data_IF_971917937879
#
_entry.id   IF_971917937879
#
_cell.length_a   1.000
_cell.length_b   1.000
_cell.length_c   1.000
_cell.angle_alpha   90.00
_cell.angle_beta   90.00
_cell.angle_gamma   90.00
#
_symmetry.space_group_name_H-M   'P 1'
#
loop_
_entity.id
_entity.type
_entity.pdbx_description
1 polymer ?
#
# COMPACT_ATOMS: atom_id res chain seq x y z
N UNK A 1 22.07 -6.58 -17.01
CA UNK A 1 20.68 -6.92 -16.79
C UNK A 1 20.35 -6.99 -16.02
N UNK A 2 19.30 -6.26 -15.69
CA UNK A 2 18.30 -6.57 -13.81
C UNK A 2 17.22 -7.98 -14.36
N UNK A 3 17.78 -8.76 -14.28
CA UNK A 3 16.48 -9.64 -13.81
C UNK A 3 15.28 -9.61 -13.54
N UNK A 4 14.53 -9.57 -14.46
CA UNK A 4 13.06 -9.67 -14.74
C UNK A 4 12.46 -10.85 -13.71
N UNK A 5 11.61 -9.89 -12.48
CA UNK A 5 11.63 -10.84 -11.25
C UNK A 5 10.23 -10.94 -12.41
N UNK A 6 10.30 -13.07 -12.29
CA UNK A 6 9.22 -13.66 -13.18
C UNK A 6 8.06 -13.72 -11.66
N UNK A 7 7.30 -12.67 -11.82
CA UNK A 7 6.28 -12.46 -10.57
C UNK A 7 5.02 -12.49 -11.27
N UNK A 8 4.58 -13.89 -10.57
CA UNK A 8 2.51 -13.55 -10.55
C UNK A 8 2.19 -12.96 -9.62
N UNK A 9 1.19 -12.21 -10.15
CA UNK A 9 0.30 -11.15 -9.55
C UNK A 9 -1.20 -11.35 -9.26
N UNK A 10 -1.82 -11.74 -8.18
CA UNK A 10 -3.26 -12.47 -7.87
C UNK A 10 -3.36 -11.58 -6.71
N UNK A 11 -5.09 -11.63 -6.87
CA UNK A 11 -5.51 -11.47 -5.59
C UNK A 11 -5.38 -12.25 -4.35
N UNK A 12 -5.34 -12.08 -2.92
CA UNK A 12 -4.86 -12.81 -1.79
C UNK A 12 -5.81 -13.88 -1.89
N UNK A 13 -5.03 -15.20 -1.50
CA UNK A 13 -5.95 -15.99 -0.54
C UNK A 13 -5.99 -15.80 0.72
N UNK A 14 -6.99 -16.75 1.70
CA UNK A 14 -6.64 -16.80 2.81
C UNK A 14 -5.10 -17.42 3.72
N UNK A 15 -4.74 -18.01 2.62
CA UNK A 15 -3.00 -19.10 3.05
C UNK A 15 -2.01 -17.87 2.64
N UNK A 16 -2.54 -17.04 2.01
CA UNK A 16 -1.25 -16.07 1.96
C UNK A 16 -0.67 -14.83 3.26
N UNK A 17 -2.04 -15.29 3.98
CA UNK A 17 -2.39 -13.81 4.93
C UNK A 17 -0.87 -13.84 5.72
N UNK A 18 -0.57 -15.61 6.37
CA UNK A 18 0.46 -15.46 6.93
C UNK A 18 2.21 -14.11 6.98
N UNK A 19 2.02 -14.70 5.37
CA UNK A 19 3.67 -13.96 4.44
C UNK A 19 2.85 -12.59 4.53
N UNK A 20 1.36 -11.85 4.37
CA UNK A 20 1.16 -10.36 4.36
C UNK A 20 1.95 -10.00 5.78
N UNK A 21 1.50 -10.92 6.73
CA UNK A 21 1.74 -10.15 8.22
C UNK A 21 3.15 -10.31 8.43
N UNK A 22 4.18 -10.85 8.19
CA UNK A 22 5.13 -11.16 7.99
C UNK A 22 5.72 -10.21 7.62
N UNK A 23 5.17 -9.50 6.26
CA UNK A 23 6.09 -8.32 5.14
C UNK A 23 5.53 -7.47 6.28
N UNK A 24 3.91 -7.14 6.49
CA UNK A 24 3.58 -5.60 7.46
C UNK A 24 4.18 -5.61 8.46
N UNK A 25 4.54 -6.47 9.34
CA UNK A 25 5.25 -6.33 10.76
C UNK A 25 6.74 -6.16 10.34
N UNK A 26 7.69 -6.92 9.48
CA UNK A 26 9.12 -6.09 9.70
C UNK A 26 8.86 -4.55 9.01
N UNK A 27 7.85 -4.07 8.15
CA UNK A 27 7.80 -2.46 8.14
C UNK A 27 7.04 -1.97 9.15
N UNK A 28 6.94 -2.31 10.29
CA UNK A 28 6.02 -1.50 11.37
C UNK A 28 7.25 -1.54 12.04
N UNK A 29 8.16 -2.73 12.03
CA UNK A 29 9.27 -2.41 13.29
C UNK A 29 10.79 -1.97 12.84
N UNK A 30 10.65 -1.84 11.47
CA UNK A 30 11.89 -0.95 10.85
C UNK A 30 11.89 0.24 9.81
N UNK A 31 10.71 0.72 9.82
CA UNK A 31 10.84 1.90 8.58
C UNK A 31 9.07 2.54 9.45
N UNK A 32 9.12 4.15 8.85
CA UNK A 32 7.80 5.09 9.05
C UNK A 32 6.60 4.73 8.09
N UNK A 33 6.94 3.84 7.14
CA UNK A 33 6.02 3.49 6.56
C UNK A 33 4.03 3.47 6.67
N UNK A 34 4.30 3.09 8.33
CA UNK A 34 3.05 2.46 8.64
C UNK A 34 3.66 3.57 10.12
N UNK A 35 2.91 4.32 10.68
CA UNK A 35 3.35 4.81 11.49
C UNK A 35 2.49 4.46 12.96
N UNK A 36 2.61 3.00 13.40
CA UNK A 36 2.51 2.48 14.48
C UNK A 36 3.65 1.85 15.01
N UNK A 37 3.63 1.21 16.26
CA UNK A 37 5.18 0.28 16.53
C UNK A 37 4.48 -0.90 17.15
N UNK A 38 3.05 -1.39 17.12
CA UNK A 38 2.19 -2.63 17.35
C UNK A 38 2.22 -3.48 16.27
N UNK A 39 2.94 -4.58 16.51
CA UNK A 39 2.24 -5.66 15.12
C UNK A 39 1.11 -6.05 15.82
N UNK A 40 0.91 -6.80 13.76
CA UNK A 40 -0.55 -7.47 13.85
C UNK A 40 -0.45 -8.44 13.81
N UNK A 41 -1.04 -9.56 14.24
CA UNK A 41 -1.88 -10.81 14.60
C UNK A 41 -2.14 -10.98 13.03
N UNK A 42 -2.09 -12.52 13.11
CA UNK A 42 -2.85 -13.22 12.00
C UNK A 42 -4.07 -13.05 11.64
N UNK A 43 -4.61 -13.26 13.26
CA UNK A 43 -6.29 -13.47 12.90
C UNK A 43 -6.99 -11.88 13.13
N UNK A 44 -5.92 -10.38 13.79
CA UNK A 44 -6.79 -9.09 12.67
C UNK A 44 -6.29 -9.06 11.56
N UNK A 45 -5.49 -9.57 11.32
CA UNK A 45 -5.49 -9.20 9.74
C UNK A 45 -6.21 -10.06 8.85
N UNK A 46 -6.79 -11.47 9.01
CA UNK A 46 -7.58 -12.15 8.18
C UNK A 46 -9.15 -11.46 8.94
N UNK A 47 -9.53 -10.94 9.65
CA UNK A 47 -10.63 -9.64 10.14
C UNK A 47 -10.24 -8.63 8.95
N UNK A 48 -9.49 -8.04 8.86
CA UNK A 48 -9.12 -6.85 7.84
C UNK A 48 -9.37 -7.79 6.32
N UNK A 49 -8.90 -8.69 5.72
CA UNK A 49 -8.57 -8.81 4.84
C UNK A 49 -10.47 -9.29 4.14
N UNK A 50 -11.03 -10.09 5.08
CA UNK A 50 -12.50 -10.62 4.92
C UNK A 50 -13.52 -9.00 4.96
N UNK A 51 -12.75 -8.32 5.82
CA UNK A 51 -14.00 -6.83 5.06
C UNK A 51 -13.31 -6.06 4.23
N UNK A 52 -12.15 -6.00 3.64
CA UNK A 52 -12.06 -5.81 2.72
C UNK A 52 -12.47 -6.16 1.57
N UNK A 53 -12.31 -7.70 1.30
CA UNK A 53 -13.52 -8.20 0.48
C UNK A 53 -14.50 -8.29 0.47
N UNK A 54 -15.30 -8.44 1.65
CA UNK A 54 -16.50 -8.33 1.59
C UNK A 54 -16.82 -6.64 0.87
N UNK A 55 -16.20 -5.64 1.29
CA UNK A 55 -16.43 -4.21 0.66
C UNK A 55 -15.98 -3.85 -1.07
N UNK A 56 -15.84 -5.69 -1.39
CA UNK A 56 -15.18 -5.42 -2.57
C UNK A 56 -13.86 -4.95 -3.27
N UNK A 57 -13.36 -4.90 -2.31
CA UNK A 57 -11.97 -3.86 -2.38
C UNK A 57 -10.78 -4.87 -2.26
N UNK A 58 -9.78 -4.93 -3.66
CA UNK A 58 -8.97 -5.89 -3.75
C UNK A 58 -7.99 -6.08 -2.71
N UNK A 59 -7.02 -7.18 -2.32
CA UNK A 59 -5.93 -7.43 -1.82
C UNK A 59 -5.07 -7.91 -2.30
N UNK A 60 -3.90 -7.62 -3.20
CA UNK A 60 -3.25 -8.33 -4.37
C UNK A 60 -1.78 -8.47 -3.94
N UNK A 61 -1.67 -10.13 -4.18
CA UNK A 61 -0.10 -10.39 -4.00
C UNK A 61 1.01 -10.41 -5.25
N UNK A 62 1.55 -9.89 -4.99
CA UNK A 62 3.26 -10.34 -6.07
C UNK A 62 3.75 -11.67 -5.09
N UNK A 63 4.44 -12.80 -6.64
CA UNK A 63 4.71 -14.24 -5.18
C UNK A 63 5.68 -14.41 -6.55
N UNK A 64 6.99 -15.09 -6.01
CA UNK A 64 7.51 -15.77 -6.75
C UNK A 64 8.05 -17.06 -6.74
N UNK A 65 9.06 -17.77 -6.83
CA UNK A 65 9.65 -19.01 -6.38
C UNK A 65 9.75 -19.30 -4.88
N UNK A 66 10.06 -18.10 -4.55
CA UNK A 66 10.50 -17.99 -2.93
C UNK A 66 9.13 -17.45 -1.92
N UNK A 67 8.10 -17.31 -2.51
CA UNK A 67 6.45 -17.12 -2.21
C UNK A 67 6.27 -15.73 -2.29
N UNK A 68 5.44 -15.17 -1.42
CA UNK A 68 5.07 -13.77 -1.49
C UNK A 68 6.14 -12.79 -1.14
N UNK A 69 6.00 -12.05 -2.41
CA UNK A 69 7.13 -10.83 -2.39
C UNK A 69 6.44 -9.78 -1.97
N UNK A 70 5.17 -9.27 -1.72
CA UNK A 70 4.36 -7.77 -1.92
C UNK A 70 3.21 -8.28 -2.16
N UNK A 71 2.54 -6.76 -1.19
CA UNK A 71 1.24 -7.01 -1.55
C UNK A 71 0.54 -5.59 -1.80
N UNK A 72 -1.12 -5.14 -1.93
CA UNK A 72 -1.04 -3.90 -2.04
C UNK A 72 -2.87 -4.08 -2.42
N UNK A 73 -3.12 -2.90 -1.41
CA UNK A 73 -4.78 -2.74 -1.46
C UNK A 73 -5.28 -1.21 -1.74
N UNK A 74 -6.25 -0.92 -1.53
CA UNK A 74 -6.96 0.54 -0.84
C UNK A 74 -7.73 0.11 -0.52
N UNK A 75 -8.06 0.72 0.20
CA UNK A 75 -9.38 1.30 1.69
C UNK A 75 -9.94 2.50 1.18
N UNK A 76 -11.02 2.83 1.91
CA UNK A 76 -11.95 4.00 1.98
C UNK A 76 -10.89 5.07 2.46
N UNK A 77 -10.44 6.35 1.90
CA UNK A 77 -10.13 7.72 1.99
C UNK A 77 -10.64 7.79 3.65
N UNK A 78 -11.79 8.06 3.47
CA UNK A 78 -12.58 8.99 4.95
C UNK A 78 -13.82 8.60 4.88
N UNK A 79 -14.77 7.79 6.56
CA UNK A 79 -16.08 6.98 6.37
C UNK A 79 -16.83 7.62 6.01
N UNK A 80 -17.01 9.21 5.49
CA UNK A 80 -17.88 9.97 5.10
C UNK A 80 -18.50 9.71 3.75
N UNK A 81 -19.84 9.62 3.49
CA UNK A 81 -19.84 9.57 1.89
C UNK A 81 -19.72 10.40 1.20
N UNK A 82 -19.49 11.67 1.26
CA UNK A 82 -18.76 12.30 0.38
C UNK A 82 -17.66 12.07 -0.12
N UNK A 83 -16.85 11.28 0.61
CA UNK A 83 -15.24 10.47 0.33
C UNK A 83 -15.47 9.91 -0.26
N UNK A 84 -16.66 8.86 -0.89
CA UNK A 84 -16.74 7.44 -1.49
C UNK A 84 -16.21 6.99 -2.62
N UNK A 85 -15.83 8.09 -3.98
CA UNK A 85 -15.14 7.76 -4.74
C UNK A 85 -13.65 8.51 -4.37
N UNK A 86 -12.93 8.38 -3.07
CA UNK A 86 -12.02 8.49 -2.88
C UNK A 86 -11.08 7.15 -2.39
N UNK A 87 -10.12 6.55 -2.55
CA UNK A 87 -9.47 5.53 -1.91
C UNK A 87 -8.31 5.85 -1.48
N UNK A 88 -7.28 5.63 -0.16
CA UNK A 88 -6.47 5.40 -0.46
C UNK A 88 -5.49 3.92 -0.23
N UNK A 89 -4.07 3.81 -1.01
CA UNK A 89 -3.97 2.60 -1.03
C UNK A 89 -3.11 2.48 0.25
N UNK A 90 -2.20 0.85 -0.33
CA UNK A 90 -1.47 0.69 0.70
C UNK A 90 -0.27 -0.45 -0.66
N UNK A 91 1.10 -0.52 -0.47
CA UNK A 91 2.04 -0.89 -1.18
C UNK A 91 2.90 -1.23 -0.09
N UNK A 92 3.50 -2.58 -0.06
CA UNK A 92 4.63 -3.08 0.44
C UNK A 92 5.35 -4.39 -0.34
N UNK A 93 6.54 -4.22 -0.11
CA UNK A 93 7.64 -4.91 -0.89
C UNK A 93 8.39 -5.66 0.25
N UNK A 94 8.14 -7.23 0.33
CA UNK A 94 9.60 -7.63 1.08
C UNK A 94 10.63 -6.97 1.13
N UNK A 95 11.72 -6.64 1.98
CA UNK A 95 13.09 -6.29 2.04
C UNK A 95 14.18 -6.70 0.73
N UNK A 96 13.78 -7.81 0.80
CA UNK A 96 15.03 -8.93 0.12
C UNK A 96 14.44 -8.60 -1.71
N UNK A 97 13.68 -8.08 -1.75
CA UNK A 97 13.14 -7.74 -3.06
C UNK A 97 12.55 -6.19 -3.36
N UNK A 98 12.51 -5.56 -2.72
CA UNK A 98 12.59 -3.85 -2.77
C UNK A 98 13.50 -3.72 -4.45
N UNK A 99 13.75 -2.64 -4.83
CA UNK A 99 14.41 -1.89 -5.79
C UNK A 99 13.84 -3.22 -7.65
N UNK A 100 13.38 -4.00 -7.62
CA UNK A 100 12.80 -5.04 -8.78
C UNK A 100 12.13 -4.40 -9.01
N UNK A 101 10.99 -3.60 -8.92
CA UNK A 101 9.74 -3.36 -9.63
C UNK A 101 8.79 -3.48 -9.55
N UNK A 102 8.80 -4.77 -8.19
CA UNK A 102 7.57 -5.30 -7.20
C UNK A 102 6.34 -4.42 -7.00
N UNK A 103 7.00 -3.39 -6.30
CA UNK A 103 6.10 -2.33 -5.75
C UNK A 103 5.29 -1.28 -6.95
N UNK A 104 6.04 -0.99 -8.02
CA UNK A 104 5.23 -0.45 -9.39
C UNK A 104 4.37 -1.08 -9.96
N UNK A 105 4.96 -2.58 -10.24
CA UNK A 105 3.74 -3.44 -10.76
C UNK A 105 2.46 -3.83 -9.64
N UNK A 106 2.73 -4.09 -8.43
CA UNK A 106 1.73 -3.76 -7.38
C UNK A 106 0.61 -2.60 -7.68
N UNK A 107 1.18 -1.83 -7.65
CA UNK A 107 0.74 -0.59 -7.39
C UNK A 107 -0.33 -0.07 -8.81
N UNK A 108 0.55 -0.13 -9.84
CA UNK A 108 -0.32 -0.60 -11.24
C UNK A 108 -1.34 -1.19 -12.09
N UNK A 109 -0.94 -2.97 -10.84
CA UNK A 109 -2.30 -3.10 -10.77
C UNK A 109 -3.61 -2.78 -10.16
N UNK A 110 -4.01 -1.54 -9.07
CA UNK A 110 -4.78 -1.36 -8.22
C UNK A 110 -5.56 -0.48 -9.35
N UNK A 111 -4.91 0.28 -10.60
CA UNK A 111 -5.25 1.15 -10.99
C UNK A 111 -6.36 0.94 -11.56
N UNK A 112 -6.66 -0.11 -12.37
CA UNK A 112 -8.50 -0.75 -13.22
C UNK A 112 -9.18 -1.09 -12.56
N UNK A 113 -8.51 -1.70 -11.10
CA UNK A 113 -9.06 -2.14 -10.03
C UNK A 113 -10.38 -1.45 -9.33
N UNK A 114 -9.74 -0.45 -9.04
CA UNK A 114 -10.36 1.30 -8.40
C UNK A 114 -11.03 1.75 -9.54
N UNK A 115 -10.51 1.89 -10.91
CA UNK A 115 -11.55 2.03 -12.16
C UNK A 115 -12.69 1.64 -11.85
N UNK A 116 -12.83 -0.07 -12.16
CA UNK A 116 -13.95 -0.82 -12.17
C UNK A 116 -14.92 -0.36 -11.06
N UNK A 117 -14.56 -0.07 -9.92
CA UNK A 117 -15.62 0.43 -8.82
C UNK A 117 -15.67 1.86 -8.73
N UNK A 118 -15.44 2.40 -10.39
CA UNK A 118 -16.28 3.85 -9.88
C UNK A 118 -14.92 4.68 -9.49
N UNK A 119 -14.00 4.35 -8.98
CA UNK A 119 -13.33 5.50 -8.22
C UNK A 119 -12.64 6.57 -9.06
N UNK A 120 -12.53 7.42 -8.53
CA UNK A 120 -12.19 9.03 -9.20
C UNK A 120 -10.48 9.29 -8.47
N UNK A 121 -10.50 9.15 -7.46
CA UNK A 121 -9.18 9.72 -6.96
C UNK A 121 -8.13 8.71 -5.93
N UNK A 122 -7.58 8.27 -6.36
CA UNK A 122 -6.54 7.77 -5.17
C UNK A 122 -5.47 8.15 -4.89
N UNK A 123 -5.27 8.25 -3.27
CA UNK A 123 -4.67 8.84 -2.38
C UNK A 123 -3.21 8.10 -1.69
N UNK A 124 -2.30 8.77 -1.55
CA UNK A 124 -1.30 7.85 -0.82
C UNK A 124 -0.52 9.00 0.37
N UNK A 125 -0.61 8.57 1.31
CA UNK A 125 0.54 9.04 2.43
C UNK A 125 1.29 8.87 2.41
N UNK A 126 2.55 9.67 2.68
CA UNK A 126 3.72 9.41 2.50
C UNK A 126 4.49 9.80 3.95
N UNK A 127 5.45 9.21 4.62
CA UNK A 127 6.96 10.45 5.17
C UNK A 127 7.58 11.22 4.50
N UNK A 128 7.42 12.38 5.41
CA UNK A 128 7.92 13.68 4.35
C UNK A 128 9.06 13.29 4.37
N UNK A 129 10.05 12.77 4.99
CA UNK A 129 11.27 12.39 4.99
C UNK A 129 11.66 11.50 3.71
N UNK A 130 10.83 10.54 3.50
CA UNK A 130 10.98 9.59 2.52
C UNK A 130 10.76 9.82 1.37
N UNK A 131 12.00 10.43 0.76
CA UNK A 131 12.31 10.97 -0.82
C UNK A 131 12.04 9.99 -1.42
N UNK A 132 12.57 8.80 -1.44
CA UNK A 132 12.60 7.93 -2.29
C UNK A 132 11.15 7.60 -2.83
N UNK A 133 9.96 7.12 -1.89
CA UNK A 133 8.85 6.67 -2.12
C UNK A 133 7.84 8.16 -2.86
N UNK A 134 8.09 9.02 -2.44
CA UNK A 134 7.66 10.43 -3.00
C UNK A 134 7.71 10.19 -4.70
N UNK A 135 9.01 9.82 -4.73
CA UNK A 135 9.80 10.06 -6.06
C UNK A 135 8.83 8.64 -7.09
N UNK A 136 8.72 7.59 -5.62
CA UNK A 136 7.90 6.24 -6.72
C UNK A 136 6.42 6.81 -6.83
N UNK A 137 5.76 7.32 -5.96
CA UNK A 137 4.01 7.76 -6.52
C UNK A 137 4.58 8.69 -7.86
N UNK A 138 5.11 10.02 -7.63
CA UNK A 138 5.58 11.25 -8.60
C UNK A 138 5.35 10.01 -10.09
N UNK A 139 6.64 9.48 -10.19
CA UNK A 139 6.61 8.28 -11.67
C UNK A 139 5.31 7.61 -11.97
N UNK A 140 4.77 7.35 -10.72
CA UNK A 140 3.20 6.71 -11.13
C UNK A 140 2.61 7.58 -11.50
N UNK A 141 2.42 8.65 -11.52
CA UNK A 141 1.39 10.07 -12.00
C UNK A 141 0.69 10.24 -10.80
N UNK A 142 1.16 9.95 -9.45
CA UNK A 142 0.58 11.30 -8.01
C UNK A 142 1.33 11.94 -8.18
N UNK A 143 0.52 13.34 -7.56
CA UNK A 143 1.07 15.06 -7.27
C UNK A 143 1.18 14.75 -6.11
N UNK A 144 1.69 15.78 -5.66
CA UNK A 144 2.14 16.44 -4.33
C UNK A 144 0.39 17.20 -3.88
N UNK A 145 -0.17 16.99 -2.99
CA UNK A 145 -1.65 17.47 -2.77
C UNK A 145 -1.26 18.25 -1.25
N UNK A 146 -0.54 17.93 -0.37
CA UNK A 146 -0.07 19.10 0.77
C UNK A 146 0.59 17.89 2.12
N UNK A 147 1.07 18.53 2.72
CA UNK A 147 1.67 18.23 3.88
C UNK A 147 1.20 18.21 5.40
N UNK A 148 0.76 17.08 6.24
CA UNK A 148 0.69 17.76 7.01
C UNK A 148 1.65 17.88 8.54
N UNK A 149 2.19 18.44 9.11
CA UNK A 149 3.53 18.71 9.99
C UNK A 149 2.93 17.80 11.68
N UNK A 150 3.55 17.53 11.77
CA UNK A 150 4.17 16.48 13.41
C UNK A 150 2.65 15.76 13.47
N UNK A 151 1.87 15.37 12.38
CA UNK A 151 0.46 14.08 13.09
C UNK A 151 1.26 13.01 13.18
N UNK A 152 2.47 12.61 12.81
CA UNK A 152 2.64 11.16 13.26
C UNK A 152 3.69 11.37 14.46
N UNK A 153 3.78 10.14 15.08
CA UNK A 153 4.99 10.03 16.15
C UNK A 153 5.24 8.52 16.12
N UNK A 154 7.02 8.38 16.03
CA UNK A 154 7.24 6.87 15.73
C UNK A 154 9.31 7.06 15.83
N UNK A 155 9.48 6.01 16.84
CA UNK A 155 11.12 5.96 16.71
C UNK A 155 11.29 7.13 17.67
N UNK A 156 10.99 7.82 19.02
CA UNK A 156 11.02 9.24 19.43
C UNK A 156 11.20 10.29 18.61
N UNK A 157 10.21 10.42 17.77
CA UNK A 157 10.20 11.61 16.61
C UNK A 157 8.85 11.59 15.82
N UNK A 158 8.86 13.25 15.95
CA UNK A 158 7.54 13.87 15.20
C UNK A 158 7.47 13.69 13.92
N UNK A 159 6.60 12.88 13.09
CA UNK A 159 6.59 12.71 11.82
C UNK A 159 5.61 13.57 10.74
N UNK A 160 6.35 14.13 9.53
CA UNK A 160 5.46 14.89 8.95
C UNK A 160 4.69 13.99 7.60
N UNK A 161 3.62 14.20 7.37
CA UNK A 161 3.11 13.07 6.37
C UNK A 161 2.27 14.24 4.85
N UNK A 162 3.22 13.87 3.79
CA UNK A 162 3.06 14.48 2.54
C UNK A 162 1.62 13.28 2.27
N UNK A 163 0.70 14.02 1.57
CA UNK A 163 -0.29 13.44 0.27
C UNK A 163 -0.02 13.29 -0.85
N UNK A 164 0.00 12.57 -1.25
CA UNK A 164 0.07 12.75 -3.09
C UNK A 164 -1.42 12.04 -3.79
N UNK A 165 -1.55 12.54 -4.50
CA UNK A 165 -3.09 11.93 -5.05
C UNK A 165 -3.15 11.77 -6.55
N UNK A 166 -3.50 10.73 -7.15
CA UNK A 166 -3.88 10.56 -8.21
C UNK A 166 -5.12 10.34 -9.30
N UNK A 167 -5.45 10.80 -10.45
CA UNK A 167 -7.11 10.67 -10.66
C UNK A 167 -6.69 9.32 -11.44
N UNK A 168 -7.68 8.58 -11.23
CA UNK A 168 -8.12 6.67 -11.60
C UNK A 168 -9.27 7.39 -12.31
N UNK A 169 -10.27 7.95 -12.49
CA UNK A 169 -11.43 7.87 -13.27
C UNK A 169 -11.00 8.86 -14.43
N UNK A 170 -11.72 8.51 -15.54
CA UNK A 170 -11.40 9.71 -16.64
C UNK A 170 -11.99 10.84 -16.56
#
# INVERSE_FOLDING_TARGET
>A
MPHRVNMELRDAAEDDLSSLVAIYNDVIATSTAVYSSTPVTLEERRQWWRTRVAAGYPVLIGADDSGVIGFATFGDFRAWPGYRFTVEHTVHVRADRRGGGVGTKLLEALFPRAAALGKHMMVAGVDAANTASIRFHERLGFEQAGCLREVGHKFDRWLDLVFLQRRIGA
#
